data_IF_586069420449
#
_entry.id   IF_586069420449
#
_cell.length_a   1.000
_cell.length_b   1.000
_cell.length_c   1.000
_cell.angle_alpha   90.00
_cell.angle_beta   90.00
_cell.angle_gamma   90.00
#
_symmetry.space_group_name_H-M   'P 1'
#
loop_
_entity.id
_entity.type
_entity.pdbx_description
1 polymer ?
#
# COMPACT_ATOMS: atom_id res chain seq x y z
N UNK A 1 -17.38 16.13 -7.77
CA UNK A 1 -16.68 15.11 -8.76
C UNK A 1 -15.60 14.77 -8.43
N UNK A 2 -14.71 15.61 -7.45
CA UNK A 2 -12.83 15.35 -7.44
C UNK A 2 -12.75 14.79 -6.77
N UNK A 3 -13.81 14.07 -5.82
CA UNK A 3 -13.22 13.46 -4.66
C UNK A 3 -14.34 12.39 -4.59
N UNK A 4 -13.91 11.09 -3.55
CA UNK A 4 -15.41 9.92 -2.84
C UNK A 4 -16.20 11.25 -1.91
N UNK A 5 -17.68 10.82 -1.64
CA UNK A 5 -18.17 11.24 -0.48
C UNK A 5 -17.78 11.23 0.72
N UNK A 6 -17.31 9.60 0.93
CA UNK A 6 -16.75 9.35 2.32
C UNK A 6 -16.02 9.66 2.37
N UNK A 7 -14.66 9.64 1.52
CA UNK A 7 -13.25 10.49 2.38
C UNK A 7 -13.40 11.55 2.70
N UNK A 8 -14.50 12.61 2.13
CA UNK A 8 -14.84 13.67 2.09
C UNK A 8 -15.22 13.78 3.83
N UNK A 9 -16.19 12.75 4.40
CA UNK A 9 -16.85 12.48 5.39
C UNK A 9 -15.66 12.45 6.41
N UNK A 10 -14.84 11.50 5.80
CA UNK A 10 -14.03 11.07 6.90
C UNK A 10 -12.60 11.90 7.15
N UNK A 11 -12.61 12.76 6.25
CA UNK A 11 -11.58 14.14 6.47
C UNK A 11 -12.56 15.01 7.66
N UNK A 12 -14.01 15.31 7.63
CA UNK A 12 -14.79 16.42 8.10
C UNK A 12 -15.11 15.24 10.03
N UNK A 13 -15.01 14.19 9.88
CA UNK A 13 -15.76 13.39 11.25
C UNK A 13 -14.50 12.12 11.65
N UNK A 14 -13.11 12.26 11.54
CA UNK A 14 -12.20 11.61 11.81
C UNK A 14 -10.87 12.13 12.06
N UNK A 15 -10.74 12.56 13.35
CA UNK A 15 -9.49 13.27 14.62
C UNK A 15 -8.55 12.38 13.93
N UNK A 16 -8.35 11.28 13.76
CA UNK A 16 -7.26 10.28 13.60
C UNK A 16 -6.55 10.42 12.28
N UNK A 17 -8.02 10.23 11.90
CA UNK A 17 -7.29 10.64 10.23
C UNK A 17 -6.95 12.31 9.74
N UNK A 18 -7.15 12.85 10.32
CA UNK A 18 -6.40 14.13 9.75
C UNK A 18 -5.30 14.68 10.82
N UNK A 19 -4.80 14.12 12.41
CA UNK A 19 -3.58 13.99 13.35
C UNK A 19 -2.88 13.44 12.57
N UNK A 20 -3.08 12.23 11.67
CA UNK A 20 -2.10 11.69 10.82
C UNK A 20 -1.41 12.47 9.49
N UNK A 21 -2.14 12.81 9.31
CA UNK A 21 -2.28 14.09 8.11
C UNK A 21 -0.82 15.04 8.41
N UNK A 22 -1.84 15.50 9.15
CA UNK A 22 -0.91 16.72 10.20
C UNK A 22 0.40 16.62 10.74
N UNK A 23 1.04 15.14 11.36
CA UNK A 23 2.09 14.82 11.60
C UNK A 23 2.63 13.73 10.82
N UNK A 24 2.49 13.72 9.66
CA UNK A 24 3.32 13.04 8.56
C UNK A 24 4.08 14.58 7.78
N UNK A 25 3.66 15.78 8.32
CA UNK A 25 4.37 16.87 7.63
C UNK A 25 4.72 17.86 8.68
N UNK A 26 4.15 17.20 10.17
CA UNK A 26 5.33 18.22 10.95
C UNK A 26 4.55 19.01 11.72
N UNK A 27 3.31 19.05 11.54
CA UNK A 27 2.19 20.19 12.24
C UNK A 27 2.31 21.49 11.04
N UNK A 28 2.79 21.36 9.93
CA UNK A 28 2.66 22.40 8.92
C UNK A 28 1.29 22.15 8.17
N UNK A 29 0.55 23.22 8.64
CA UNK A 29 -0.97 23.11 8.37
C UNK A 29 -1.49 23.57 6.79
N UNK A 30 -0.27 24.14 6.52
CA UNK A 30 -1.16 24.80 4.68
C UNK A 30 -0.28 22.88 3.92
N UNK A 31 0.91 22.69 4.64
CA UNK A 31 1.49 21.32 3.53
C UNK A 31 0.26 20.47 4.16
N UNK A 32 -0.40 19.57 5.21
CA UNK A 32 -1.18 19.07 5.60
C UNK A 32 -2.29 19.30 4.76
N UNK A 33 -3.21 20.20 4.72
CA UNK A 33 -4.27 19.93 3.73
C UNK A 33 -3.67 20.09 2.26
N UNK A 34 -2.63 20.60 1.69
CA UNK A 34 -2.43 20.02 0.08
C UNK A 34 -2.32 18.56 0.15
N UNK A 35 -1.65 18.17 1.52
CA UNK A 35 -1.54 16.23 1.54
C UNK A 35 -2.64 15.48 1.47
N UNK A 36 -3.83 16.00 2.22
CA UNK A 36 -5.16 15.79 2.33
C UNK A 36 -5.76 15.83 0.72
N UNK A 37 -5.99 16.73 0.23
CA UNK A 37 -6.37 16.86 -1.08
C UNK A 37 -5.69 16.32 -2.25
N UNK A 38 -4.14 16.40 -2.20
CA UNK A 38 -3.81 15.54 -3.03
C UNK A 38 -4.03 13.69 -3.10
N UNK A 39 -3.89 13.23 -1.67
CA UNK A 39 -4.38 11.87 -1.35
C UNK A 39 -5.78 11.69 -1.29
N UNK A 40 -6.78 12.39 -1.73
CA UNK A 40 -8.16 12.46 -1.90
C UNK A 40 -8.50 12.24 -3.88
N UNK A 41 -7.64 13.30 -4.38
CA UNK A 41 -8.01 13.37 -5.90
C UNK A 41 -7.31 11.89 -6.29
N UNK A 42 -5.89 11.17 -5.68
CA UNK A 42 -5.98 10.24 -5.95
C UNK A 42 -6.31 9.07 -5.49
N UNK A 43 -6.74 8.79 -4.88
CA UNK A 43 -7.98 7.81 -4.44
C UNK A 43 -9.26 7.80 -5.75
N UNK A 44 -9.74 8.81 -6.08
CA UNK A 44 -10.63 8.87 -7.14
C UNK A 44 -9.50 8.59 -8.71
N UNK A 45 -8.76 9.29 -8.59
CA UNK A 45 -8.10 8.89 -9.85
C UNK A 45 -7.74 7.65 -9.82
N UNK A 46 -6.91 6.83 -9.02
CA UNK A 46 -7.26 5.58 -9.18
C UNK A 46 -8.41 4.65 -9.20
N UNK A 47 -9.26 4.95 -9.16
CA UNK A 47 -10.95 3.92 -9.27
C UNK A 47 -10.91 3.43 -7.56
N UNK A 48 -10.06 4.06 -6.09
CA UNK A 48 -9.72 2.90 -5.04
C UNK A 48 -10.67 2.42 -4.62
N UNK A 49 -12.15 3.48 -4.75
CA UNK A 49 -13.57 2.53 -4.02
C UNK A 49 -13.91 1.36 -5.08
N UNK A 50 -13.60 1.18 -6.30
CA UNK A 50 -13.90 0.37 -7.37
C UNK A 50 -12.74 -0.87 -7.61
N UNK A 51 -12.06 -0.78 -6.92
CA UNK A 51 -10.77 -1.96 -6.82
C UNK A 51 -11.81 -3.07 -5.59
N UNK A 52 -12.33 -4.16 -6.43
CA UNK A 52 -12.80 -5.15 -5.56
C UNK A 52 -12.58 -6.39 -6.10
N UNK A 53 -12.41 -7.67 -5.33
CA UNK A 53 -11.78 -8.57 -5.57
C UNK A 53 -12.11 -9.32 -6.83
N UNK A 54 -13.99 -9.26 -6.75
CA UNK A 54 -14.46 -9.94 -8.50
C UNK A 54 -13.77 -8.94 -9.74
N UNK A 55 -13.25 -7.69 -9.72
CA UNK A 55 -12.44 -6.79 -10.56
C UNK A 55 -11.20 -7.49 -10.58
N UNK A 56 -10.84 -8.47 -9.85
CA UNK A 56 -9.29 -8.74 -9.86
C UNK A 56 -9.33 -10.04 -10.61
N UNK A 57 -8.27 -10.82 -11.86
CA UNK A 57 -8.38 -12.21 -11.78
C UNK A 57 -8.16 -12.76 -10.85
N UNK A 58 -8.16 -14.14 -10.44
CA UNK A 58 -8.38 -15.09 -9.40
C UNK A 58 -6.79 -15.47 -9.53
N UNK A 59 -6.32 -15.55 -10.51
CA UNK A 59 -4.77 -15.72 -10.90
C UNK A 59 -3.62 -15.17 -10.05
N UNK A 60 -4.09 -13.92 -9.92
CA UNK A 60 -3.04 -12.83 -9.37
C UNK A 60 -3.02 -13.06 -7.69
N UNK A 61 -4.35 -13.49 -7.25
CA UNK A 61 -4.66 -14.38 -5.84
C UNK A 61 -3.69 -15.62 -5.58
N UNK A 62 -3.58 -16.47 -6.40
CA UNK A 62 -3.38 -17.41 -6.74
C UNK A 62 -2.60 -17.40 -6.67
N UNK A 63 -1.33 -16.95 -7.09
CA UNK A 63 -0.14 -16.16 -7.61
C UNK A 63 0.55 -16.28 -6.03
N UNK A 64 -0.17 -15.44 -5.40
CA UNK A 64 0.08 -15.04 -4.07
C UNK A 64 1.58 -14.43 -3.41
N UNK A 65 1.99 -13.81 -4.99
CA UNK A 65 3.13 -12.46 -4.88
C UNK A 65 2.18 -11.46 -3.82
N UNK A 66 1.88 -11.44 -3.29
CA UNK A 66 1.13 -9.87 -2.61
C UNK A 66 0.14 -11.19 -1.58
N UNK A 67 0.19 -11.06 -0.40
CA UNK A 67 -1.28 -11.42 0.67
C UNK A 67 -0.37 -10.67 2.14
N UNK A 68 -1.86 -10.61 2.71
CA UNK A 68 -2.15 -10.50 4.01
C UNK A 68 -1.27 -11.80 4.98
N UNK A 69 -0.48 -11.60 6.00
CA UNK A 69 0.22 -12.85 6.46
C UNK A 69 -0.57 -12.77 8.50
N UNK A 70 0.02 -11.87 9.09
CA UNK A 70 -0.49 -12.06 10.25
C UNK A 70 0.07 -10.93 10.90
N UNK A 71 0.35 -9.98 11.97
CA UNK A 71 0.60 -8.81 13.01
C UNK A 71 1.79 -9.00 13.83
N UNK A 72 2.82 -8.39 13.60
CA UNK A 72 3.70 -7.88 13.96
C UNK A 72 3.96 -7.86 15.52
N UNK A 73 4.80 -7.92 16.04
CA UNK A 73 5.08 -7.89 17.38
C UNK A 73 4.78 -6.49 17.82
N UNK A 74 4.70 -5.24 17.09
CA UNK A 74 3.81 -4.31 17.53
C UNK A 74 2.53 -4.18 17.05
N UNK A 75 1.94 -5.46 16.87
CA UNK A 75 0.52 -5.40 16.79
C UNK A 75 0.06 -5.34 15.23
N UNK A 76 1.14 -4.33 14.41
CA UNK A 76 0.62 -4.15 12.75
C UNK A 76 0.49 -5.09 11.90
N UNK A 77 -0.31 -4.87 11.29
CA UNK A 77 -1.11 -5.60 10.04
C UNK A 77 0.95 -5.91 9.26
N UNK A 78 0.75 -7.35 8.51
CA UNK A 78 1.65 -7.61 7.83
C UNK A 78 1.20 -8.22 6.46
N UNK A 79 1.83 -7.19 5.03
CA UNK A 79 1.40 -7.20 3.68
C UNK A 79 3.18 -7.52 3.02
N UNK A 80 2.89 -8.84 2.39
CA UNK A 80 4.12 -9.94 2.36
C UNK A 80 4.12 -9.64 0.75
N UNK A 81 5.28 -9.03 0.12
CA UNK A 81 5.45 -9.09 -1.06
C UNK A 81 6.73 -10.28 -1.23
N UNK A 82 6.07 -11.74 -2.23
CA UNK A 82 6.76 -12.72 -2.03
C UNK A 82 7.51 -12.47 -3.27
N UNK A 83 8.99 -11.95 -3.44
CA UNK A 83 9.43 -12.11 -4.85
C UNK A 83 9.59 -12.84 -5.70
N UNK A 84 9.73 -13.92 -5.45
CA UNK A 84 9.73 -15.28 -6.02
C UNK A 84 8.61 -16.03 -6.79
N UNK A 85 7.73 -15.38 -6.28
CA UNK A 85 6.26 -15.61 -6.91
C UNK A 85 5.85 -14.04 -7.76
N UNK A 86 6.43 -13.59 -8.06
CA UNK A 86 6.48 -12.20 -8.84
C UNK A 86 7.82 -12.24 -9.69
N UNK A 87 7.07 -12.14 -10.95
CA UNK A 87 8.27 -11.87 -12.41
C UNK A 87 7.78 -10.72 -13.03
N UNK A 88 8.67 -9.37 -13.26
CA UNK A 88 8.09 -8.54 -14.30
C UNK A 88 7.87 -8.83 -15.21
N UNK A 89 7.10 -7.77 -16.03
CA UNK A 89 6.43 -7.91 -17.48
C UNK A 89 5.90 -9.99 -17.49
N UNK A 90 5.72 -10.75 -16.69
CA UNK A 90 4.79 -11.42 -17.07
C UNK A 90 3.45 -11.31 -16.50
N UNK A 91 3.16 -9.93 -15.48
CA UNK A 91 2.29 -9.97 -14.72
C UNK A 91 1.51 -8.46 -15.83
N UNK A 92 0.06 -8.51 -15.37
CA UNK A 92 -0.03 -6.81 -15.53
C UNK A 92 -0.15 -5.70 -14.74
N UNK A 93 1.32 -4.88 -14.52
CA UNK A 93 1.20 -4.19 -13.89
C UNK A 93 0.37 -3.29 -13.28
N UNK A 94 -0.98 -3.24 -13.69
CA UNK A 94 -2.20 -2.64 -13.45
C UNK A 94 -2.80 -3.35 -12.38
N UNK A 95 -2.98 -4.40 -12.72
CA UNK A 95 -3.67 -5.42 -11.93
C UNK A 95 -2.53 -5.82 -10.43
N UNK A 96 -1.37 -5.88 -10.35
CA UNK A 96 -0.40 -6.23 -9.86
C UNK A 96 -0.98 -5.12 -8.65
N UNK A 97 -0.46 -3.62 -9.32
CA UNK A 97 -1.15 -2.31 -8.29
C UNK A 97 -2.73 -2.94 -7.27
N UNK A 98 -3.29 -3.01 -8.38
CA UNK A 98 -4.49 -3.30 -7.98
C UNK A 98 -4.62 -4.27 -6.76
N UNK A 99 -4.03 -5.29 -6.53
CA UNK A 99 -3.90 -6.22 -5.52
C UNK A 99 -3.50 -5.92 -4.70
N UNK A 100 -2.14 -4.75 -4.87
CA UNK A 100 -1.76 -4.56 -3.83
C UNK A 100 -2.61 -3.51 -2.63
N UNK A 101 -3.45 -2.44 -3.66
CA UNK A 101 -4.02 -1.58 -3.11
C UNK A 101 -5.64 -2.12 -2.18
N UNK A 102 -6.23 -3.06 -3.21
CA UNK A 102 -6.94 -4.25 -2.80
C UNK A 102 -6.70 -4.56 -1.11
N UNK A 103 -5.64 -5.43 -0.56
CA UNK A 103 -5.41 -6.01 0.39
C UNK A 103 -4.96 -4.64 1.36
N UNK A 104 -4.28 -3.16 1.05
CA UNK A 104 -4.69 -2.17 1.99
C UNK A 104 -5.40 -2.00 2.14
N UNK A 105 -6.17 -1.73 1.60
CA UNK A 105 -7.77 -1.12 1.93
C UNK A 105 -8.50 -2.26 2.59
N UNK A 106 -8.58 -3.18 2.83
CA UNK A 106 -9.39 -4.19 3.28
C UNK A 106 -8.17 -3.84 4.56
N UNK A 107 -6.92 -4.02 4.76
CA UNK A 107 -6.44 -3.84 6.03
C UNK A 107 -6.67 -2.40 7.11
N UNK A 108 -6.21 -1.69 6.26
CA UNK A 108 -7.22 -0.44 6.78
C UNK A 108 -8.18 0.12 7.41
N UNK A 109 -9.51 -0.45 6.30
CA UNK A 109 -10.75 -0.36 6.36
C UNK A 109 -11.85 -1.09 7.39
N UNK A 110 -11.22 -2.40 6.97
CA UNK A 110 -11.88 -3.68 7.14
C UNK A 110 -11.44 -4.28 8.78
N UNK A 111 -10.14 -3.67 8.32
CA UNK A 111 -9.28 -4.58 10.32
C UNK A 111 -8.82 -4.13 11.00
N UNK A 112 -9.32 -2.37 10.90
CA UNK A 112 -8.67 -1.38 11.72
C UNK A 112 -7.42 -0.93 12.00
N UNK A 113 -6.60 -1.68 11.11
CA UNK A 113 -5.37 -1.54 10.55
C UNK A 113 -4.43 0.47 10.75
N UNK A 114 -3.39 0.45 11.78
CA UNK A 114 -3.28 1.84 12.23
C UNK A 114 -1.98 2.08 11.86
N UNK A 115 -1.43 1.13 10.98
CA UNK A 115 -0.23 0.98 10.37
C UNK A 115 0.28 -0.51 9.68
N UNK A 116 0.45 -0.91 8.89
CA UNK A 116 1.20 -1.86 8.16
C UNK A 116 2.35 -1.93 7.87
N UNK A 117 3.11 -3.27 8.21
CA UNK A 117 4.33 -3.52 7.85
C UNK A 117 4.29 -4.10 6.68
N UNK A 118 5.73 -3.78 6.12
CA UNK A 118 5.38 -4.81 4.58
C UNK A 118 6.76 -5.49 4.82
N UNK A 119 6.51 -6.46 4.37
CA UNK A 119 7.73 -7.66 4.48
C UNK A 119 7.74 -8.64 2.54
N UNK A 120 9.21 -8.17 2.24
CA UNK A 120 9.89 -7.84 1.24
C UNK A 120 10.77 -9.15 0.94
N UNK A 121 10.25 -10.49 1.04
CA UNK A 121 10.85 -11.74 1.40
C UNK A 121 11.19 -11.93 -0.46
N UNK A 122 12.65 -12.12 -0.44
CA UNK A 122 13.23 -12.21 -1.42
C UNK A 122 14.30 -13.83 -1.27
N UNK A 123 13.66 -14.55 -0.65
CA UNK A 123 14.18 -15.93 -0.41
C UNK A 123 14.02 -16.54 -1.56
N UNK A 124 14.83 -17.28 -2.45
CA UNK A 124 14.73 -17.76 -3.48
C UNK A 124 14.43 -16.92 -4.92
N UNK A 125 14.20 -15.62 -4.84
CA UNK A 125 13.94 -15.01 -5.71
C UNK A 125 15.25 -14.80 -6.59
N UNK A 126 15.28 -15.29 -7.86
CA UNK A 126 16.39 -14.73 -8.52
C UNK A 126 16.61 -13.36 -8.56
N UNK A 127 18.47 -12.98 -9.69
CA UNK A 127 18.11 -11.68 -9.73
C UNK A 127 17.82 -10.41 -9.75
N UNK A 128 16.30 -10.95 -10.47
CA UNK A 128 15.16 -10.28 -11.48
C UNK A 128 14.70 -9.22 -9.74
N UNK A 129 14.63 -9.41 -8.82
CA UNK A 129 14.31 -8.97 -7.69
C UNK A 129 15.16 -7.44 -7.72
N UNK A 130 16.24 -7.65 -7.87
CA UNK A 130 17.43 -6.03 -8.13
C UNK A 130 16.18 -4.94 -9.31
N UNK A 131 16.12 -6.23 -10.22
CA UNK A 131 15.47 -5.27 -11.87
C UNK A 131 13.95 -4.29 -11.31
N UNK A 132 12.99 -5.11 -10.31
CA UNK A 132 11.99 -4.45 -10.29
C UNK A 132 11.89 -3.12 -9.05
N UNK A 133 12.68 -3.02 -9.39
CA UNK A 133 12.63 -1.08 -8.64
C UNK A 133 11.40 -0.34 -8.76
N UNK A 134 10.36 -0.85 -9.88
CA UNK A 134 9.85 0.13 -10.26
C UNK A 134 7.74 -0.34 -9.49
N UNK A 135 7.73 -1.39 -8.91
CA UNK A 135 6.87 -1.71 -7.86
C UNK A 135 7.03 -1.34 -6.92
N UNK A 136 8.31 -1.54 -6.39
CA UNK A 136 9.08 -0.92 -5.19
C UNK A 136 8.57 0.15 -4.77
N UNK A 137 9.13 1.13 -6.00
CA UNK A 137 8.94 2.46 -6.12
C UNK A 137 7.67 3.28 -5.92
N UNK A 138 6.85 2.18 -6.41
CA UNK A 138 5.50 2.33 -6.44
C UNK A 138 4.43 2.17 -5.37
N UNK A 139 4.66 1.29 -4.64
CA UNK A 139 4.67 1.06 -3.16
C UNK A 139 4.91 1.84 -2.13
N UNK A 140 6.53 2.29 -2.41
CA UNK A 140 6.40 3.33 -0.98
C UNK A 140 6.15 4.29 -1.61
N UNK A 141 5.53 4.83 -2.83
CA UNK A 141 5.09 6.16 -3.22
C UNK A 141 3.36 6.28 -2.22
N UNK A 142 2.82 5.17 -2.40
CA UNK A 142 1.79 5.14 -1.51
C UNK A 142 1.57 5.20 -0.57
N UNK A 143 2.76 4.58 0.31
CA UNK A 143 2.68 5.46 2.10
C UNK A 143 3.39 6.81 1.84
N UNK A 144 4.23 6.81 1.27
CA UNK A 144 4.94 8.59 1.47
C UNK A 144 3.65 9.40 1.36
N UNK A 145 3.20 9.11 0.15
CA UNK A 145 2.24 10.67 -0.45
C UNK A 145 0.93 10.02 -0.25
N UNK A 146 0.75 9.10 -0.06
CA UNK A 146 -0.64 8.60 -0.06
C UNK A 146 -2.10 7.94 1.55
N UNK A 147 -0.83 7.48 1.78
CA UNK A 147 -0.86 6.88 3.29
C UNK A 147 -0.36 7.41 4.39
N UNK A 148 -0.54 8.42 5.22
CA UNK A 148 0.43 9.16 5.81
C UNK A 148 0.40 8.63 7.09
N UNK A 149 1.45 8.61 8.19
CA UNK A 149 1.64 7.46 9.10
C UNK A 149 1.19 6.10 8.85
N UNK A 150 0.72 5.40 7.84
CA UNK A 150 0.12 4.33 7.32
C UNK A 150 1.42 3.25 7.52
N UNK A 151 2.60 3.67 7.07
CA UNK A 151 3.71 2.39 7.37
C UNK A 151 3.84 2.36 8.74
N UNK A 152 4.44 1.48 9.07
CA UNK A 152 5.19 0.39 10.39
C UNK A 152 6.35 0.09 9.75
N UNK A 153 7.14 -0.71 9.96
CA UNK A 153 8.60 -1.50 9.36
C UNK A 153 8.16 -1.44 7.62
N UNK A 154 9.51 -1.66 7.09
CA UNK A 154 9.58 -2.40 5.87
C UNK A 154 10.72 -3.47 6.39
N UNK A 155 10.38 -5.03 6.31
CA UNK A 155 11.15 -5.86 6.10
C UNK A 155 11.67 -5.95 5.04
N UNK A 156 13.02 -6.35 4.94
CA UNK A 156 13.74 -7.23 3.92
C UNK A 156 14.23 -8.20 4.32
N UNK A 157 13.72 -9.33 4.01
CA UNK A 157 14.28 -10.70 4.11
C UNK A 157 15.31 -11.51 2.84
N UNK A 158 16.28 -12.02 3.15
CA UNK A 158 16.92 -12.67 2.29
C UNK A 158 17.09 -11.95 0.74
N UNK A 159 17.65 -10.71 1.17
CA UNK A 159 17.69 -10.09 -0.44
C UNK A 159 19.01 -10.15 -0.97
N UNK A 160 19.23 -10.65 -2.22
CA UNK A 160 20.24 -11.62 -2.52
C UNK A 160 21.05 -10.08 -3.12
N UNK A 161 22.44 -10.44 -2.50
CA UNK A 161 23.73 -10.00 -3.33
C UNK A 161 23.97 -9.33 -4.13
N UNK A 162 24.74 -8.10 -4.89
CA UNK A 162 25.48 -8.13 -6.09
C UNK A 162 26.64 -8.72 -6.01
N UNK A 163 26.21 -9.71 -7.04
CA UNK A 163 27.61 -9.93 -7.30
C UNK A 163 27.53 -9.96 -8.71
#
# INVERSE_FOLDING_TARGET
DVYYEDDVKKIRESDDFCRKMIAHVRGDMALAHKVAAYSLRWRKYVKIAEIKEEGIPKAFFEQKAIYPYNKDKLGCHVLVLQNKNYTKNMADATQVKQVFLYFLEKLYNEHGAKKVTMLLDCADAGSHVISDIDFTKFIFNVFLKRYPMGLGYVIVYDMPWLV
#
